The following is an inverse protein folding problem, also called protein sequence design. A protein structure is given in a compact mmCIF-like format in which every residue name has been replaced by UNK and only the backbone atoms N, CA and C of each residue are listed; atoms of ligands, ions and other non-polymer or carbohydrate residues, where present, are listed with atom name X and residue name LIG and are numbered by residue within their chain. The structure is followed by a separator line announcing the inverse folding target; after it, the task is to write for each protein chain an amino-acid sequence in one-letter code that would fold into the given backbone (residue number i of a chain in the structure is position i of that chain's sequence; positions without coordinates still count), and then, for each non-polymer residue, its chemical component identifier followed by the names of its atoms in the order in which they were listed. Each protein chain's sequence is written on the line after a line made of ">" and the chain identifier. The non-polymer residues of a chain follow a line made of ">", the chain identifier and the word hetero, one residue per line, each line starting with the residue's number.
data_IF_274061077838
#
_entry.id   IF_274061077838
#
_cell.length_a   1.000
_cell.length_b   1.000
_cell.length_c   1.000
_cell.angle_alpha   90.00
_cell.angle_beta   90.00
_cell.angle_gamma   90.00
#
_symmetry.space_group_name_H-M   'P 1'
#
loop_
_entity.id
_entity.type
_entity.pdbx_description
1 polymer ?
#
# COMPACT_ATOMS: atom_id res chain seq x y z
N UNK A 1 29.24 -33.68 71.53
CA UNK A 1 29.43 -35.22 71.19
C UNK A 1 28.76 -35.12 69.77
N UNK A 2 29.51 -35.12 68.69
CA UNK A 2 30.73 -35.92 67.87
C UNK A 2 30.56 -37.34 68.25
N UNK A 3 30.12 -38.21 67.18
CA UNK A 3 30.76 -39.26 66.70
C UNK A 3 30.20 -39.10 64.58
N UNK A 4 31.55 -39.73 64.34
CA UNK A 4 31.77 -39.87 62.68
C UNK A 4 31.53 -40.97 62.13
N UNK A 5 31.03 -41.08 60.82
CA UNK A 5 30.46 -42.47 60.44
C UNK A 5 31.65 -42.32 58.70
N UNK A 6 32.42 -43.09 58.93
CA UNK A 6 33.52 -43.50 57.49
C UNK A 6 32.42 -44.66 57.24
N UNK A 7 32.73 -44.31 55.49
CA UNK A 7 33.24 -45.42 54.62
C UNK A 7 33.06 -45.12 53.18
N UNK A 8 34.09 -44.91 52.60
CA UNK A 8 35.05 -45.85 51.75
C UNK A 8 34.44 -46.37 50.59
N UNK A 9 34.43 -45.59 49.49
CA UNK A 9 35.31 -46.91 47.93
C UNK A 9 36.04 -46.12 47.28
N UNK A 10 37.13 -46.39 46.70
CA UNK A 10 38.33 -45.94 45.82
C UNK A 10 38.11 -47.03 44.47
N UNK A 11 38.08 -46.21 43.57
CA UNK A 11 38.99 -46.10 42.47
C UNK A 11 39.56 -45.48 41.56
N UNK A 12 40.50 -45.72 41.69
CA UNK A 12 41.85 -44.80 40.89
C UNK A 12 41.28 -45.47 38.88
N UNK A 13 41.74 -44.35 38.47
CA UNK A 13 41.73 -44.62 36.83
C UNK A 13 42.51 -43.17 36.43
N UNK A 14 43.96 -43.68 36.37
CA UNK A 14 44.67 -42.49 36.05
C UNK A 14 45.22 -42.71 34.01
N UNK A 15 44.83 -42.07 33.35
CA UNK A 15 45.43 -41.58 32.13
C UNK A 15 45.62 -40.63 31.42
N UNK A 16 46.90 -40.13 31.19
CA UNK A 16 47.73 -39.64 30.11
C UNK A 16 47.13 -38.07 29.62
N UNK A 17 47.24 -36.92 29.91
CA UNK A 17 47.04 -35.98 29.10
C UNK A 17 48.17 -35.37 28.34
N UNK A 18 48.17 -35.83 26.83
CA UNK A 18 48.72 -35.23 25.79
C UNK A 18 48.05 -33.54 25.58
N UNK A 19 49.72 -33.11 25.31
CA UNK A 19 49.32 -31.67 25.14
C UNK A 19 48.57 -31.35 23.45
N UNK A 20 48.03 -30.18 23.28
CA UNK A 20 47.63 -30.04 21.60
C UNK A 20 47.10 -28.91 21.53
N UNK A 21 48.01 -27.56 21.88
CA UNK A 21 47.22 -25.92 21.88
C UNK A 21 47.02 -26.02 20.10
N UNK A 22 45.98 -24.86 20.11
CA UNK A 22 45.45 -24.00 18.99
C UNK A 22 45.86 -22.92 19.22
N UNK A 23 46.87 -22.43 17.98
CA UNK A 23 47.59 -20.90 17.61
C UNK A 23 46.31 -19.85 16.58
N UNK A 24 45.36 -19.87 17.75
CA UNK A 24 44.23 -19.05 17.19
C UNK A 24 44.18 -17.32 17.76
N UNK A 25 44.72 -17.41 18.83
CA UNK A 25 44.30 -15.85 19.34
C UNK A 25 44.86 -14.64 19.07
N UNK A 26 46.31 -14.34 17.87
CA UNK A 26 47.08 -13.59 17.66
C UNK A 26 46.09 -12.95 16.26
N UNK A 27 45.69 -13.53 15.44
CA UNK A 27 44.94 -13.36 13.97
C UNK A 27 44.03 -11.97 14.73
N UNK A 28 43.14 -12.01 15.44
CA UNK A 28 41.92 -11.39 16.35
C UNK A 28 42.47 -9.97 16.00
N UNK A 29 43.76 -9.88 16.81
CA UNK A 29 44.41 -8.97 17.97
C UNK A 29 44.70 -7.98 16.88
N UNK A 30 44.96 -8.11 15.59
CA UNK A 30 45.94 -7.04 14.89
C UNK A 30 44.41 -6.33 13.74
N UNK A 31 42.89 -7.05 13.76
CA UNK A 31 42.24 -6.34 13.06
C UNK A 31 41.82 -5.02 13.88
N UNK A 32 41.60 -5.07 15.08
CA UNK A 32 40.77 -4.07 16.20
C UNK A 32 42.01 -2.74 15.83
N UNK A 33 43.01 -3.30 15.72
CA UNK A 33 43.99 -1.91 15.50
C UNK A 33 44.33 -0.99 14.29
N UNK A 34 43.24 -1.98 13.27
CA UNK A 34 43.47 -1.43 11.91
C UNK A 34 42.66 -0.71 11.63
N UNK A 35 41.08 -0.94 12.44
CA UNK A 35 40.11 -0.25 12.17
C UNK A 35 40.10 0.87 12.68
N UNK A 36 41.18 1.06 14.22
CA UNK A 36 41.14 2.89 14.53
C UNK A 36 41.88 3.55 13.87
N UNK A 37 43.09 2.88 13.15
CA UNK A 37 43.74 4.18 12.25
C UNK A 37 42.70 4.30 11.25
N UNK A 38 42.00 3.61 9.86
CA UNK A 38 41.37 4.28 9.64
C UNK A 38 39.91 5.54 10.16
N UNK A 39 39.71 4.92 11.09
CA UNK A 39 38.77 6.18 11.90
C UNK A 39 39.76 7.36 12.53
N UNK A 40 40.91 7.38 12.63
CA UNK A 40 41.50 8.42 12.65
C UNK A 40 41.70 9.47 11.64
N UNK A 41 42.03 8.78 10.65
CA UNK A 41 42.60 8.98 9.43
C UNK A 41 40.94 9.98 8.46
N UNK A 42 39.70 9.39 8.77
CA UNK A 42 38.84 9.60 8.37
C UNK A 42 38.42 10.91 8.77
N UNK A 43 38.80 11.03 9.74
CA UNK A 43 38.22 12.63 11.36
C UNK A 43 39.23 13.42 10.85
N UNK A 44 40.66 13.43 10.40
CA UNK A 44 41.24 14.27 9.84
C UNK A 44 40.83 15.28 8.46
N UNK A 45 40.48 14.28 7.72
CA UNK A 45 39.78 14.93 6.22
C UNK A 45 38.87 15.30 6.16
N UNK A 46 37.96 15.11 7.16
CA UNK A 46 36.32 15.60 7.54
C UNK A 46 36.39 17.16 8.04
N UNK A 47 38.02 17.83 8.67
CA UNK A 47 38.23 19.23 9.15
C UNK A 47 38.64 20.27 7.93
N UNK A 48 39.72 19.29 6.88
CA UNK A 48 40.53 19.96 5.97
C UNK A 48 39.65 20.43 4.80
N UNK A 49 38.19 20.18 4.37
CA UNK A 49 37.57 19.99 2.74
C UNK A 49 36.16 20.58 3.20
N UNK A 50 35.39 21.21 4.25
CA UNK A 50 34.41 21.35 4.16
C UNK A 50 34.14 22.62 4.26
N UNK A 51 33.35 23.77 2.87
CA UNK A 51 33.18 24.92 3.12
C UNK A 51 32.18 25.29 4.03
N UNK A 52 32.01 26.45 4.77
CA UNK A 52 30.65 26.45 5.74
C UNK A 52 29.72 27.00 5.64
N UNK A 53 29.40 26.02 5.96
CA UNK A 53 27.81 25.27 5.03
C UNK A 53 26.80 26.74 6.20
N UNK A 54 26.97 27.53 6.53
CA UNK A 54 26.28 28.93 7.35
C UNK A 54 26.43 29.98 7.02
N UNK A 55 26.77 30.62 5.88
CA UNK A 55 26.45 31.20 4.89
C UNK A 55 25.51 31.40 3.77
N UNK A 56 24.29 32.07 3.78
CA UNK A 56 23.92 31.82 2.45
C UNK A 56 24.37 32.95 1.43
N UNK A 57 24.54 32.52 0.27
CA UNK A 57 25.26 33.31 -1.00
C UNK A 57 24.62 34.81 -0.95
N UNK A 58 24.87 35.96 -1.06
CA UNK A 58 23.75 36.83 -1.54
C UNK A 58 23.67 37.23 -2.85
N UNK A 59 22.83 38.05 -2.59
CA UNK A 59 21.84 37.58 -4.05
C UNK A 59 22.97 38.33 -5.37
N UNK A 60 24.13 39.10 -5.31
CA UNK A 60 25.13 38.93 -6.22
C UNK A 60 26.04 38.05 -6.63
N UNK A 61 26.50 37.34 -5.63
CA UNK A 61 27.00 35.76 -5.93
C UNK A 61 25.97 34.90 -7.09
N UNK A 62 24.84 34.98 -6.56
CA UNK A 62 23.76 34.27 -7.46
C UNK A 62 23.98 34.61 -9.23
N UNK A 63 23.67 36.01 -9.50
CA UNK A 63 23.83 36.45 -10.77
C UNK A 63 25.12 36.28 -11.55
N UNK A 64 26.57 36.32 -10.64
CA UNK A 64 27.68 35.66 -11.51
C UNK A 64 27.54 34.57 -11.99
N UNK A 65 27.00 33.28 -11.09
CA UNK A 65 27.15 31.98 -11.51
C UNK A 65 26.16 32.06 -12.76
N UNK A 66 25.01 32.57 -12.62
CA UNK A 66 23.78 32.69 -13.92
C UNK A 66 24.73 32.93 -15.49
N UNK A 67 25.50 34.04 -15.07
CA UNK A 67 26.04 34.70 -16.25
C UNK A 67 27.07 33.73 -16.69
N UNK A 68 27.98 32.82 -15.97
CA UNK A 68 28.98 31.98 -16.23
C UNK A 68 28.39 30.86 -17.26
N UNK A 69 27.40 29.97 -16.68
CA UNK A 69 26.72 28.88 -17.77
C UNK A 69 25.81 29.61 -18.61
N UNK A 70 25.20 30.92 -18.61
CA UNK A 70 24.39 31.26 -20.13
C UNK A 70 25.75 31.50 -20.90
N UNK A 71 27.22 32.04 -20.98
CA UNK A 71 28.16 31.72 -21.96
C UNK A 71 29.06 31.19 -21.92
N UNK A 72 28.68 29.91 -21.81
CA UNK A 72 28.90 28.24 -22.26
C UNK A 72 28.33 27.37 -23.20
N UNK A 73 27.26 28.25 -23.44
CA UNK A 73 26.25 27.47 -24.99
C UNK A 73 25.98 28.34 -25.68
N UNK A 74 26.61 29.51 -25.82
CA UNK A 74 26.85 29.83 -27.23
C UNK A 74 28.36 30.41 -28.22
N UNK A 75 28.34 28.91 -28.89
CA UNK A 75 28.12 29.28 -29.96
C UNK A 75 28.18 27.69 -30.79
N UNK A 76 26.94 26.70 -30.95
CA UNK A 76 26.67 25.96 -32.15
C UNK A 76 25.16 25.99 -32.67
N UNK A 77 25.22 27.11 -33.18
CA UNK A 77 23.96 27.29 -34.03
C UNK A 77 24.89 28.10 -35.48
N UNK A 78 25.15 27.82 -36.62
CA UNK A 78 25.81 29.11 -37.26
C UNK A 78 26.55 28.06 -38.39
N UNK A 79 26.63 27.32 -39.15
CA UNK A 79 27.45 27.14 -40.49
C UNK A 79 26.27 25.52 -40.55
N UNK A 80 25.29 26.18 -41.94
CA UNK A 80 25.28 25.17 -43.14
C UNK A 80 24.27 25.41 -44.18
N UNK A 81 24.17 26.64 -44.68
CA UNK A 81 23.88 26.63 -46.23
C UNK A 81 25.10 26.23 -47.13
N UNK A 82 25.19 25.20 -48.35
CA UNK A 82 24.10 25.15 -48.90
C UNK A 82 24.72 24.03 -50.15
N UNK A 83 24.08 23.83 -51.48
CA UNK A 83 23.59 22.73 -52.25
C UNK A 83 24.01 21.82 -53.35
N UNK A 84 22.94 20.98 -53.48
CA UNK A 84 23.15 20.45 -54.46
C UNK A 84 23.49 18.20 -54.59
N UNK A 85 23.02 17.59 -55.11
CA UNK A 85 22.67 16.58 -55.97
C UNK A 85 21.31 15.92 -56.30
N UNK A 86 21.38 15.51 -57.46
CA UNK A 86 19.71 14.45 -57.99
C UNK A 86 20.41 13.22 -57.94
N UNK A 87 19.39 12.23 -57.25
CA UNK A 87 19.59 11.20 -58.00
C UNK A 87 18.25 10.29 -57.57
N UNK A 88 17.23 10.13 -59.00
CA UNK A 88 16.59 8.99 -58.93
C UNK A 88 16.55 7.64 -58.51
N UNK A 89 15.71 7.09 -57.84
CA UNK A 89 15.49 5.68 -57.72
C UNK A 89 14.37 5.47 -57.75
N UNK A 90 14.33 4.51 -58.30
CA UNK A 90 12.62 3.59 -58.93
C UNK A 90 11.56 2.97 -57.86
N UNK A 91 9.93 2.71 -57.92
CA UNK A 91 9.28 2.14 -57.20
C UNK A 91 9.82 0.51 -57.70
N UNK A 92 10.08 -0.04 -56.58
CA UNK A 92 10.24 -1.04 -56.58
C UNK A 92 8.88 -2.05 -55.92
N UNK A 93 8.02 -2.65 -57.00
CA UNK A 93 7.05 -4.01 -57.04
C UNK A 93 7.79 -4.46 -55.80
N UNK A 94 6.68 -4.99 -54.92
CA UNK A 94 6.54 -6.17 -53.80
C UNK A 94 5.80 -6.85 -54.21
N UNK A 95 6.30 -7.91 -54.48
CA UNK A 95 5.56 -9.29 -55.46
C UNK A 95 4.50 -10.05 -54.39
N UNK A 96 3.41 -10.49 -54.60
CA UNK A 96 2.75 -11.19 -53.82
C UNK A 96 3.45 -12.78 -53.64
N UNK A 97 3.62 -12.68 -52.21
CA UNK A 97 3.36 -13.97 -51.61
C UNK A 97 2.25 -15.01 -51.58
N UNK A 98 1.85 -16.09 -52.19
CA UNK A 98 0.68 -16.48 -52.25
C UNK A 98 1.21 -17.99 -50.91
N UNK A 99 0.00 -17.51 -49.77
CA UNK A 99 0.05 -18.55 -49.27
C UNK A 99 -0.81 -19.41 -49.38
N UNK A 100 -1.29 -20.59 -49.36
CA UNK A 100 -1.77 -21.94 -49.72
C UNK A 100 -3.26 -22.53 -49.02
N UNK A 101 -3.64 -22.94 -49.16
CA UNK A 101 -5.42 -23.01 -49.15
C UNK A 101 -5.77 -24.09 -47.94
N UNK A 102 -6.54 -23.34 -46.80
CA UNK A 102 -6.88 -24.09 -45.27
C UNK A 102 -7.56 -25.22 -45.71
N UNK A 103 -7.55 -26.57 -45.57
CA UNK A 103 -8.12 -27.68 -44.95
C UNK A 103 -9.60 -27.46 -44.15
N UNK A 104 -10.46 -27.25 -44.79
CA UNK A 104 -11.80 -27.20 -44.47
C UNK A 104 -11.55 -28.70 -43.27
N UNK A 105 -11.79 -28.85 -42.69
CA UNK A 105 -12.28 -29.46 -40.93
C UNK A 105 -13.39 -29.29 -40.84
N UNK A 106 -14.50 -30.27 -41.62
CA UNK A 106 -15.75 -30.05 -41.10
C UNK A 106 -16.23 -30.97 -40.04
N UNK A 107 -16.03 -30.55 -39.00
CA UNK A 107 -16.67 -31.06 -37.68
C UNK A 107 -18.10 -31.55 -37.78
N UNK A 108 -18.07 -32.75 -37.98
CA UNK A 108 -19.53 -33.19 -37.45
C UNK A 108 -20.37 -33.16 -36.30
N UNK A 109 -21.35 -32.36 -36.60
CA UNK A 109 -22.11 -32.13 -35.63
C UNK A 109 -23.02 -33.46 -35.42
N UNK A 110 -22.25 -34.34 -34.58
CA UNK A 110 -23.55 -35.62 -33.79
C UNK A 110 -24.57 -35.05 -33.36
N UNK A 111 -25.69 -35.06 -33.64
CA UNK A 111 -27.07 -34.81 -32.69
C UNK A 111 -27.21 -36.26 -32.16
N UNK A 112 -26.86 -35.84 -30.75
CA UNK A 112 -26.95 -36.96 -30.04
C UNK A 112 -28.90 -36.81 -29.42
N UNK A 113 -29.64 -37.79 -29.51
CA UNK A 113 -30.85 -37.93 -28.87
C UNK A 113 -30.90 -37.27 -27.49
N UNK A 114 -32.22 -36.23 -27.42
CA UNK A 114 -32.97 -35.68 -25.96
C UNK A 114 -33.48 -37.13 -25.45
N UNK A 115 -33.17 -37.58 -24.44
CA UNK A 115 -33.43 -38.36 -23.70
C UNK A 115 -34.10 -37.51 -22.25
N UNK A 116 -35.60 -38.33 -21.98
CA UNK A 116 -36.78 -37.38 -21.21
C UNK A 116 -35.78 -38.60 -20.05
N UNK A 117 -35.31 -37.06 -19.05
CA UNK A 117 -35.09 -37.39 -17.51
C UNK A 117 -37.01 -37.85 -16.81
N UNK A 118 -36.45 -39.29 -17.13
CA UNK A 118 -37.25 -39.70 -15.71
C UNK A 118 -37.16 -39.98 -14.23
N UNK A 119 -37.36 -39.25 -13.60
CA UNK A 119 -37.19 -39.13 -11.93
C UNK A 119 -37.89 -40.40 -11.08
N UNK A 120 -37.16 -41.26 -11.19
CA UNK A 120 -37.43 -42.40 -10.31
C UNK A 120 -37.39 -41.73 -8.80
N UNK A 121 -38.67 -42.02 -8.35
CA UNK A 121 -38.28 -42.02 -6.45
C UNK A 121 -37.92 -42.99 -6.03
N UNK A 122 -36.17 -42.97 -6.11
CA UNK A 122 -35.86 -44.06 -4.80
C UNK A 122 -35.47 -43.41 -3.34
N UNK A 123 -36.66 -44.02 -2.88
CA UNK A 123 -36.77 -44.04 -1.37
C UNK A 123 -35.42 -44.69 -0.59
N UNK A 124 -34.64 -43.94 -0.25
CA UNK A 124 -33.31 -44.45 0.89
C UNK A 124 -34.09 -44.28 2.08
N UNK A 125 -34.28 -45.61 2.83
CA UNK A 125 -34.79 -45.35 3.77
C UNK A 125 -33.31 -44.95 4.58
N UNK A 126 -33.62 -43.77 5.55
CA UNK A 126 -32.14 -43.18 5.99
C UNK A 126 -32.71 -44.03 7.66
N UNK A 127 -31.55 -44.91 8.01
CA UNK A 127 -31.49 -45.13 9.51
C UNK A 127 -31.64 -44.13 10.40
N UNK A 128 -33.10 -44.19 10.94
CA UNK A 128 -33.31 -43.97 12.23
C UNK A 128 -32.01 -43.45 13.16
N UNK A 129 -31.15 -42.01 13.27
CA UNK A 129 -30.23 -41.67 13.91
C UNK A 129 -31.50 -41.76 15.50
N UNK A 130 -30.82 -42.73 16.49
CA UNK A 130 -31.03 -42.91 17.44
C UNK A 130 -30.74 -41.44 18.49
N UNK A 131 -31.34 -41.12 18.77
CA UNK A 131 -31.34 -39.92 19.59
C UNK A 131 -30.40 -39.74 20.78
N UNK A 132 -28.92 -39.40 20.06
CA UNK A 132 -27.76 -39.60 21.08
C UNK A 132 -28.21 -37.79 21.91
N UNK A 133 -28.52 -38.39 23.07
CA UNK A 133 -28.75 -36.89 24.14
C UNK A 133 -27.41 -36.41 23.92
N UNK A 134 -27.35 -34.96 23.66
CA UNK A 134 -26.17 -34.29 23.62
C UNK A 134 -25.81 -33.80 25.01
N UNK A 135 -24.32 -34.62 25.39
CA UNK A 135 -23.77 -34.51 26.26
C UNK A 135 -23.65 -33.53 27.53
N UNK A 136 -24.19 -33.60 28.75
CA UNK A 136 -24.75 -32.17 29.66
C UNK A 136 -23.63 -31.17 29.20
N UNK A 137 -23.97 -30.39 29.52
CA UNK A 137 -23.14 -29.01 29.08
C UNK A 137 -22.13 -28.69 30.31
N UNK A 138 -21.05 -28.77 30.35
CA UNK A 138 -20.18 -28.85 31.48
C UNK A 138 -20.00 -27.59 32.22
N UNK A 139 -20.60 -27.63 32.86
CA UNK A 139 -20.57 -26.67 33.95
C UNK A 139 -19.56 -25.76 33.08
N UNK A 140 -20.10 -24.30 32.76
CA UNK A 140 -19.57 -23.03 32.72
C UNK A 140 -18.10 -22.64 33.26
N UNK A 141 -16.94 -22.97 33.81
CA UNK A 141 -16.39 -22.73 34.76
C UNK A 141 -15.98 -21.37 34.68
N UNK A 142 -16.57 -20.71 35.77
CA UNK A 142 -16.70 -19.26 35.75
C UNK A 142 -14.86 -18.88 35.96
N UNK A 143 -14.40 -18.36 34.75
CA UNK A 143 -13.11 -18.17 34.46
C UNK A 143 -13.01 -16.82 35.85
N UNK A 144 -11.88 -17.06 36.13
CA UNK A 144 -11.43 -16.40 37.27
C UNK A 144 -11.71 -14.44 37.08
N UNK A 145 -12.34 -13.86 37.71
CA UNK A 145 -12.70 -12.59 37.37
C UNK A 145 -11.63 -11.91 37.27
N UNK A 146 -11.22 -11.47 36.33
CA UNK A 146 -10.27 -10.81 35.93
C UNK A 146 -9.87 -9.47 36.72
N UNK A 147 -8.81 -9.64 37.71
CA UNK A 147 -8.47 -8.82 38.70
C UNK A 147 -7.99 -7.85 37.51
N UNK A 148 -7.86 -6.17 37.89
CA UNK A 148 -7.48 -5.39 36.81
C UNK A 148 -5.90 -5.16 36.84
N UNK A 149 -5.11 -5.28 36.00
CA UNK A 149 -3.59 -5.13 36.06
C UNK A 149 -3.18 -3.65 36.89
N UNK A 150 -3.22 -3.18 37.82
CA UNK A 150 -2.71 -1.92 38.56
C UNK A 150 -2.39 -1.46 37.33
N UNK A 151 -1.07 -1.41 36.48
CA UNK A 151 -0.34 -1.06 35.62
C UNK A 151 -1.55 -0.60 34.58
N UNK A 152 -2.79 -1.11 34.22
CA UNK A 152 -3.91 -0.81 33.30
C UNK A 152 -4.27 0.44 33.51
N UNK A 153 -4.58 0.35 34.63
CA UNK A 153 -5.36 1.45 35.66
C UNK A 153 -4.71 2.44 35.63
N UNK A 154 -3.52 2.75 35.63
CA UNK A 154 -2.51 3.62 35.74
C UNK A 154 -2.37 4.41 34.61
N UNK A 155 -2.20 3.54 33.48
CA UNK A 155 -2.27 4.19 32.02
C UNK A 155 -3.24 4.19 31.78
N UNK A 156 -4.69 3.91 31.56
CA UNK A 156 -6.12 4.74 31.19
C UNK A 156 -6.18 5.34 32.37
N UNK A 157 -5.95 5.75 33.29
CA UNK A 157 -5.76 6.96 34.22
C UNK A 157 -5.45 8.19 33.59
N UNK A 158 -4.26 7.61 32.96
CA UNK A 158 -3.18 9.28 32.73
C UNK A 158 -3.42 9.73 31.16
N UNK A 159 -3.93 8.20 30.56
CA UNK A 159 -4.60 8.66 28.86
C UNK A 159 -5.69 9.89 28.91
N UNK A 160 -6.58 8.99 29.94
CA UNK A 160 -8.19 10.04 29.93
C UNK A 160 -8.33 11.03 30.57
N UNK A 161 -6.56 11.30 31.33
CA UNK A 161 -6.63 13.02 31.59
C UNK A 161 -5.99 13.91 30.93
N UNK A 162 -5.08 13.14 30.01
CA UNK A 162 -3.69 13.71 29.79
C UNK A 162 -3.74 13.84 28.28
N UNK A 163 -4.50 13.09 27.59
CA UNK A 163 -4.82 12.99 25.77
C UNK A 163 -6.37 13.01 25.80
N UNK A 164 -6.91 14.53 25.61
CA UNK A 164 -7.81 14.73 25.29
C UNK A 164 -8.50 15.11 24.06
N UNK A 165 -9.65 15.59 23.57
CA UNK A 165 -9.27 16.10 22.21
C UNK A 165 -9.14 15.30 20.86
N UNK A 166 -8.65 16.15 19.98
CA UNK A 166 -7.58 15.25 19.07
C UNK A 166 -6.62 15.14 19.30
N UNK A 167 -6.15 14.82 21.00
CA UNK A 167 -5.32 13.62 21.51
C UNK A 167 -6.04 12.58 21.54
N UNK A 168 -6.93 12.28 21.85
CA UNK A 168 -8.02 11.12 22.48
C UNK A 168 -7.28 9.66 21.93
N UNK A 169 -6.44 9.15 22.69
CA UNK A 169 -6.32 7.90 22.29
C UNK A 169 -7.45 6.65 22.18
N UNK A 170 -8.08 7.39 23.46
CA UNK A 170 -9.73 6.16 23.37
C UNK A 170 -10.85 6.95 23.76
N UNK A 171 -12.28 6.63 23.21
CA UNK A 171 -13.21 7.27 23.24
C UNK A 171 -13.58 7.09 24.88
N UNK A 172 -13.21 5.78 25.54
CA UNK A 172 -13.56 5.45 26.97
C UNK A 172 -12.54 4.91 27.76
N UNK A 173 -13.21 5.07 29.21
CA UNK A 173 -11.62 4.42 29.36
C UNK A 173 -11.76 2.47 29.75
N UNK A 174 -13.10 2.19 29.48
CA UNK A 174 -13.58 0.88 28.71
C UNK A 174 -12.39 0.44 27.95
N UNK A 175 -12.71 0.97 27.24
CA UNK A 175 -12.00 0.65 25.56
C UNK A 175 -10.17 0.82 25.64
N UNK A 176 -9.51 1.23 26.48
CA UNK A 176 -8.46 1.32 26.98
C UNK A 176 -7.33 0.51 27.63
N UNK A 177 -8.66 -0.11 29.05
CA UNK A 177 -8.66 -1.48 29.65
C UNK A 177 -8.28 -2.31 28.57
N UNK A 178 -9.30 -2.47 28.01
CA UNK A 178 -10.02 -3.46 27.25
C UNK A 178 -8.31 -3.95 26.11
N UNK A 179 -8.00 -3.43 25.28
CA UNK A 179 -6.79 -3.12 24.88
C UNK A 179 -5.51 -2.96 25.34
N UNK A 180 -5.23 -2.69 26.72
CA UNK A 180 -4.21 -2.79 27.60
C UNK A 180 -4.01 -4.14 28.06
N UNK A 181 -4.96 -4.79 28.47
CA UNK A 181 -4.96 -6.51 28.56
C UNK A 181 -4.01 -7.23 27.48
N UNK A 182 -4.09 -6.84 26.52
CA UNK A 182 -2.97 -7.75 25.35
C UNK A 182 -1.99 -6.95 25.62
N UNK A 183 -1.39 -6.45 26.17
CA UNK A 183 -0.03 -5.46 26.37
C UNK A 183 0.90 -6.46 27.32
N UNK A 184 1.91 -6.18 26.53
CA UNK A 184 3.23 -6.39 28.11
C UNK A 184 2.70 -5.95 28.86
N UNK A 185 3.39 -6.21 30.33
CA UNK A 185 3.36 -5.36 31.55
C UNK A 185 4.66 -4.07 31.57
N UNK A 186 5.84 -5.05 31.32
CA UNK A 186 6.85 -3.77 31.76
C UNK A 186 7.07 -4.03 32.76
N UNK A 187 8.04 -3.08 33.39
CA UNK A 187 8.06 -2.43 34.51
C UNK A 187 8.03 -0.90 34.53
N UNK A 188 7.89 -0.13 35.88
CA UNK A 188 7.68 1.54 35.94
C UNK A 188 9.07 2.35 35.69
N UNK A 189 10.19 1.68 35.07
CA UNK A 189 11.15 2.27 34.25
C UNK A 189 10.97 2.74 32.93
N UNK A 190 10.07 1.42 32.45
CA UNK A 190 10.07 1.47 30.66
C UNK A 190 9.86 2.77 30.29
N UNK A 191 10.07 3.18 29.37
CA UNK A 191 9.78 4.21 28.56
C UNK A 191 10.14 4.23 27.04
N UNK A 192 10.83 3.54 26.24
CA UNK A 192 11.27 2.86 24.79
C UNK A 192 10.78 1.40 24.47
N UNK A 193 10.54 0.70 25.58
CA UNK A 193 9.99 -0.37 25.42
C UNK A 193 8.40 -0.84 25.00
N UNK A 194 7.94 -1.93 24.31
CA UNK A 194 7.24 -2.37 24.24
C UNK A 194 5.61 -2.45 25.73
N UNK A 195 5.50 -1.85 26.21
CA UNK A 195 5.12 -1.94 27.57
C UNK A 195 3.81 -1.08 27.67
N UNK A 196 2.58 -1.78 29.16
CA UNK A 196 1.86 -1.15 29.61
C UNK A 196 2.32 0.22 30.37
N UNK A 197 3.47 -0.07 31.32
CA UNK A 197 4.16 1.25 31.91
C UNK A 197 4.92 1.91 30.86
N UNK A 198 5.63 1.56 29.72
CA UNK A 198 6.15 2.59 28.62
C UNK A 198 4.89 3.88 28.09
N UNK A 199 3.57 3.06 27.92
CA UNK A 199 2.26 3.55 27.41
C UNK A 199 1.75 4.88 28.73
N UNK A 200 1.67 4.57 30.12
CA UNK A 200 1.28 4.63 31.18
C UNK A 200 2.52 6.57 31.60
N UNK A 201 4.31 6.17 30.79
CA UNK A 201 4.88 6.83 31.25
C UNK A 201 4.72 7.91 30.05
N UNK A 202 4.40 8.07 28.94
CA UNK A 202 3.88 8.49 27.88
C UNK A 202 2.53 9.58 28.11
N UNK A 203 1.74 8.58 28.49
CA UNK A 203 0.09 9.23 29.17
C UNK A 203 0.47 10.33 30.23
N UNK A 204 1.45 10.43 31.35
CA UNK A 204 1.81 11.24 32.14
C UNK A 204 2.11 12.51 32.11
N UNK A 205 2.95 12.69 32.66
CA UNK A 205 3.80 14.42 32.92
C UNK A 205 4.10 15.13 30.96
N UNK A 206 4.57 13.82 30.74
CA UNK A 206 4.63 14.05 29.28
C UNK A 206 3.66 14.53 28.18
N UNK A 207 2.82 13.87 28.39
CA UNK A 207 1.50 13.88 27.61
C UNK A 207 1.21 15.47 28.21
N UNK A 208 1.20 15.78 29.24
CA UNK A 208 0.82 17.19 29.91
C UNK A 208 1.59 18.35 29.70
N UNK A 209 2.79 18.44 29.34
CA UNK A 209 3.55 19.67 28.71
C UNK A 209 3.73 19.19 27.23
N UNK A 210 3.41 17.92 26.41
CA UNK A 210 3.59 17.86 24.61
C UNK A 210 2.38 17.23 24.76
N UNK A 211 0.90 17.32 24.50
CA UNK A 211 0.23 16.47 24.04
C UNK A 211 0.60 15.87 22.80
N UNK A 212 0.79 16.54 21.84
CA UNK A 212 1.05 16.41 20.48
C UNK A 212 2.15 15.57 20.08
N UNK A 213 3.28 14.84 21.09
CA UNK A 213 4.34 14.36 20.84
C UNK A 213 3.75 13.36 21.62
N UNK A 214 3.65 13.41 22.56
CA UNK A 214 3.35 12.29 23.76
C UNK A 214 2.13 11.36 23.65
N UNK A 215 1.13 11.79 23.28
CA UNK A 215 -0.29 11.20 23.40
C UNK A 215 0.04 10.41 22.27
N UNK A 216 0.73 10.09 20.74
CA UNK A 216 0.47 9.05 19.66
C UNK A 216 1.78 7.95 20.71
N UNK A 217 2.67 8.08 20.92
CA UNK A 217 3.47 7.14 21.35
C UNK A 217 2.57 6.50 22.93
N UNK A 218 1.69 7.22 23.70
CA UNK A 218 0.70 6.19 24.05
C UNK A 218 -0.16 5.17 23.48
N UNK A 219 -0.32 5.39 22.46
CA UNK A 219 -1.48 4.91 21.64
C UNK A 219 -0.98 3.47 21.66
N UNK A 220 -1.90 2.47 20.99
CA UNK A 220 -1.60 0.86 20.61
C UNK A 220 -0.66 0.61 19.68
N UNK A 221 -0.56 1.52 18.60
CA UNK A 221 0.32 1.05 18.09
C UNK A 221 1.90 1.72 18.22
N UNK A 222 2.03 2.84 19.28
CA UNK A 222 3.06 3.46 19.32
C UNK A 222 4.02 4.27 18.10
N UNK A 223 3.23 5.23 17.51
CA UNK A 223 3.24 5.79 16.18
C UNK A 223 4.57 5.82 15.66
N UNK A 224 5.81 5.91 16.43
CA UNK A 224 7.49 6.46 16.26
C UNK A 224 7.85 5.54 16.58
N UNK A 225 7.88 3.87 17.29
CA UNK A 225 8.78 3.24 17.46
C UNK A 225 9.26 3.40 18.94
N UNK A 226 8.74 4.65 19.84
CA UNK A 226 9.24 4.76 21.06
C UNK A 226 8.38 3.61 22.23
N UNK A 227 7.71 3.62 22.23
CA UNK A 227 6.71 2.16 23.44
C UNK A 227 6.94 0.88 22.29
N UNK A 228 8.11 0.33 21.68
CA UNK A 228 8.51 -0.56 20.88
C UNK A 228 8.22 -0.37 19.55
N UNK A 229 8.31 -1.71 18.79
CA UNK A 229 8.03 -1.76 17.33
C UNK A 229 6.63 -1.68 17.23
N UNK A 230 6.31 -1.27 15.97
CA UNK A 230 4.94 -1.01 15.65
C UNK A 230 4.34 -2.41 15.62
N UNK A 231 5.02 -3.13 14.55
CA UNK A 231 4.67 -4.63 14.64
C UNK A 231 5.12 -5.49 15.86
N UNK A 232 5.60 -4.85 16.70
CA UNK A 232 5.24 -5.96 18.43
C UNK A 232 4.32 -5.69 18.59
N UNK A 233 3.82 -4.26 18.56
CA UNK A 233 2.72 -3.56 19.31
C UNK A 233 1.23 -4.56 18.64
N UNK A 234 1.45 -4.35 17.48
CA UNK A 234 0.08 -4.92 17.01
C UNK A 234 -0.01 -6.60 16.64
N UNK A 235 1.04 -7.19 16.72
CA UNK A 235 1.02 -8.73 16.99
C UNK A 235 0.42 -8.91 18.10
N UNK A 236 0.84 -8.42 19.16
CA UNK A 236 0.96 -8.77 20.39
C UNK A 236 -0.85 -8.94 20.45
N UNK A 237 -1.69 -7.44 20.13
CA UNK A 237 -2.62 -7.09 19.98
C UNK A 237 -3.93 -8.48 19.22
N UNK A 238 -3.16 -9.09 18.01
CA UNK A 238 -3.93 -9.43 17.31
C UNK A 238 -3.89 -10.89 17.15
N UNK A 239 -2.59 -11.04 18.17
CA UNK A 239 -2.49 -12.93 18.92
C UNK A 239 -3.27 -12.61 19.87
N UNK A 240 -3.64 -11.33 21.16
CA UNK A 240 -4.36 -11.92 22.00
C UNK A 240 -5.66 -12.16 21.83
N UNK A 241 -6.04 -11.52 20.68
CA UNK A 241 -7.65 -10.64 20.89
C UNK A 241 -8.43 -11.73 19.61
N UNK A 242 -7.63 -12.40 18.66
CA UNK A 242 -8.15 -12.94 17.50
C UNK A 242 -7.51 -14.60 17.52
N UNK A 243 -8.35 -15.33 18.23
CA UNK A 243 -7.86 -16.55 18.31
C UNK A 243 -8.98 -17.77 18.06
N UNK A 244 -8.99 -18.98 17.98
CA UNK A 244 -9.41 -19.74 17.60
C UNK A 244 -9.97 -20.04 16.00
N UNK A 245 -11.72 -19.48 15.96
CA UNK A 245 -11.46 -19.45 14.50
C UNK A 245 -11.72 -18.34 13.73
N UNK A 246 -11.35 -17.50 14.77
CA UNK A 246 -11.16 -16.05 14.29
C UNK A 246 -9.47 -15.63 13.94
N UNK A 247 -8.25 -16.48 14.73
CA UNK A 247 -7.01 -16.40 14.67
C UNK A 247 -6.83 -15.95 12.88
N UNK A 248 -5.77 -14.73 13.05
CA UNK A 248 -5.12 -13.95 11.72
C UNK A 248 -4.41 -14.32 11.70
N UNK A 249 -3.66 -15.39 11.88
CA UNK A 249 -2.01 -15.90 12.01
C UNK A 249 -2.12 -17.13 12.75
N UNK A 250 -1.12 -17.69 12.01
CA UNK A 250 -0.42 -19.66 12.70
C UNK A 250 0.22 -18.83 14.28
N UNK A 251 0.78 -17.96 14.26
CA UNK A 251 2.19 -17.81 15.25
C UNK A 251 2.68 -16.06 15.55
N UNK A 252 3.40 -15.83 16.18
CA UNK A 252 3.90 -14.15 16.05
C UNK A 252 4.71 -13.71 14.99
N UNK A 253 5.26 -14.92 14.89
CA UNK A 253 6.73 -15.10 13.39
C UNK A 253 5.80 -14.96 12.05
N UNK A 254 4.99 -15.65 12.23
CA UNK A 254 3.53 -15.77 10.77
C UNK A 254 3.17 -13.81 10.80
N UNK A 255 2.90 -13.48 11.78
CA UNK A 255 2.40 -12.37 12.18
C UNK A 255 3.68 -10.94 11.97
N UNK A 256 4.51 -11.10 12.45
CA UNK A 256 5.76 -10.15 11.97
C UNK A 256 6.19 -10.35 10.81
N UNK A 257 6.18 -11.68 10.15
CA UNK A 257 6.91 -11.80 8.60
C UNK A 257 6.13 -10.90 7.48
N UNK A 258 4.74 -10.89 8.06
CA UNK A 258 3.64 -10.33 7.66
C UNK A 258 3.44 -8.77 7.80
N UNK A 259 3.49 -8.14 8.57
CA UNK A 259 3.93 -6.74 9.25
C UNK A 259 4.85 -5.86 8.39
N UNK A 260 6.27 -6.58 8.54
CA UNK A 260 7.85 -5.76 7.63
C UNK A 260 7.00 -5.44 6.75
N UNK A 261 7.37 -4.11 6.38
CA UNK A 261 7.37 -3.42 4.86
C UNK A 261 6.01 -2.76 4.61
N UNK A 262 4.65 -2.76 5.74
CA UNK A 262 3.71 -2.51 5.72
C UNK A 262 3.55 -0.45 5.87
N UNK A 263 2.68 -0.40 5.10
CA UNK A 263 2.58 1.60 5.42
C UNK A 263 2.31 1.43 6.87
N UNK A 264 2.80 2.12 8.08
CA UNK A 264 2.18 2.27 9.20
C UNK A 264 0.96 3.09 9.48
N UNK A 265 0.47 4.18 8.79
CA UNK A 265 -0.65 4.86 9.07
C UNK A 265 -0.66 5.79 10.19
N UNK A 266 -1.64 6.50 10.00
CA UNK A 266 -1.88 7.17 10.88
C UNK A 266 -2.03 6.68 12.68
N UNK A 267 -1.79 6.88 13.92
CA UNK A 267 -1.73 6.32 14.76
C UNK A 267 -3.70 5.73 15.39
N UNK A 268 -4.13 7.14 14.85
CA UNK A 268 -5.59 6.73 14.73
C UNK A 268 -6.40 6.56 13.83
N UNK A 269 -5.64 5.62 12.82
CA UNK A 269 -6.61 5.42 11.64
C UNK A 269 -7.57 4.41 12.03
N UNK A 270 -8.58 4.12 11.34
CA UNK A 270 -9.70 3.22 11.46
C UNK A 270 -10.45 2.40 9.81
N UNK A 271 -9.42 3.29 8.71
CA UNK A 271 -9.82 2.85 7.82
C UNK A 271 -8.67 2.75 7.05
N UNK A 272 -8.42 2.48 5.67
CA UNK A 272 -6.94 2.19 5.02
C UNK A 272 -6.05 1.26 5.32
N UNK A 273 -5.28 0.87 4.18
CA UNK A 273 -4.10 0.20 4.30
C UNK A 273 -3.12 -0.01 5.36
N UNK A 274 -3.08 -0.07 6.48
CA UNK A 274 -2.30 0.41 7.71
C UNK A 274 -2.10 -0.34 8.51
N UNK A 275 -1.10 -0.89 9.38
CA UNK A 275 -0.48 -1.52 10.35
C UNK A 275 -1.75 -0.36 11.35
N UNK A 276 -1.48 0.58 12.04
CA UNK A 276 -2.37 1.61 12.81
C UNK A 276 -4.05 0.97 12.23
N UNK A 277 -4.44 0.99 11.32
CA UNK A 277 -5.97 0.25 11.05
C UNK A 277 -6.42 -0.34 11.33
N UNK A 278 -5.29 -1.67 11.41
CA UNK A 278 -5.22 -3.18 11.95
C UNK A 278 -5.44 -3.47 13.54
N UNK A 279 -4.39 -2.46 13.71
CA UNK A 279 -4.29 -2.48 15.50
C UNK A 279 -5.20 -2.12 16.04
N UNK A 280 -6.19 -1.11 15.49
CA UNK A 280 -7.24 -0.60 16.16
C UNK A 280 -8.00 -1.52 16.18
N UNK A 281 -8.50 -2.17 15.00
CA UNK A 281 -9.52 -3.28 14.62
C UNK A 281 -8.96 -5.06 16.28
N UNK A 282 -8.26 -4.80 15.90
CA UNK A 282 -7.19 -5.92 16.90
C UNK A 282 -7.45 -6.09 18.11
N UNK A 283 -7.28 -4.70 18.85
CA UNK A 283 -7.49 -4.35 20.33
C UNK A 283 -9.00 -4.46 21.11
N UNK A 284 -9.49 -3.22 21.80
CA UNK A 284 -10.65 -3.20 22.25
C UNK A 284 -11.78 -3.82 21.55
N UNK A 285 -11.89 -3.67 19.66
CA UNK A 285 -12.96 -4.07 19.41
C UNK A 285 -12.79 -5.48 19.03
N UNK A 286 -11.87 -5.90 18.91
CA UNK A 286 -11.68 -7.45 18.70
C UNK A 286 -12.10 -8.57 20.31
N UNK A 287 -11.79 -7.43 21.39
CA UNK A 287 -12.04 -8.07 22.57
C UNK A 287 -13.59 -8.53 22.69
N UNK A 288 -14.52 -7.30 22.36
CA UNK A 288 -16.27 -7.20 22.42
C UNK A 288 -16.38 -8.32 21.01
N UNK A 289 -16.18 -8.64 19.96
CA UNK A 289 -16.55 -8.88 18.80
C UNK A 289 -15.54 -9.06 18.08
N UNK A 290 -14.89 -10.53 18.35
CA UNK A 290 -13.60 -11.20 17.63
C UNK A 290 -14.01 -11.35 16.18
N UNK A 291 -15.46 -12.32 15.71
CA UNK A 291 -16.01 -12.22 14.64
C UNK A 291 -16.30 -11.36 13.42
N UNK A 292 -16.46 -10.22 14.32
CA UNK A 292 -16.69 -9.30 13.25
C UNK A 292 -15.19 -8.26 13.47
N UNK A 293 -14.25 -7.94 14.32
CA UNK A 293 -13.48 -7.11 14.16
C UNK A 293 -11.71 -7.67 13.50
N UNK A 294 -11.85 -9.12 13.93
CA UNK A 294 -10.44 -9.96 13.59
C UNK A 294 -10.50 -10.12 11.80
N UNK A 295 -11.38 -9.95 10.83
CA UNK A 295 -10.66 -10.12 9.50
C UNK A 295 -10.82 -8.72 9.00
N UNK A 296 -10.37 -7.53 9.98
CA UNK A 296 -9.95 -6.23 9.63
C UNK A 296 -8.69 -6.07 10.56
N UNK A 297 -8.22 -6.91 11.46
CA UNK A 297 -7.41 -6.93 12.23
C UNK A 297 -6.21 -7.68 10.79
N UNK A 298 -6.62 -8.89 10.94
CA UNK A 298 -5.56 -9.75 9.82
C UNK A 298 -5.19 -9.35 8.24
N UNK A 299 -4.93 -9.72 7.63
CA UNK A 299 -4.07 -9.98 6.42
C UNK A 299 -5.23 -9.61 5.14
N UNK A 300 -6.09 -10.19 5.34
CA UNK A 300 -7.21 -9.49 4.53
C UNK A 300 -7.81 -8.18 4.72
N UNK A 301 -7.30 -8.09 6.01
CA UNK A 301 -8.29 -6.13 5.80
C UNK A 301 -9.51 -5.84 6.56
N UNK A 302 -10.65 -6.82 6.20
CA UNK A 302 -11.87 -6.74 6.27
C UNK A 302 -12.51 -5.94 5.83
N UNK A 303 -11.91 -5.88 4.60
CA UNK A 303 -12.43 -4.43 3.73
C UNK A 303 -12.49 -3.01 4.31
N UNK A 304 -11.88 -3.08 5.22
CA UNK A 304 -12.05 -1.92 6.21
C UNK A 304 -10.12 -1.13 6.48
N UNK A 305 -9.17 -2.52 6.83
CA UNK A 305 -7.99 -2.21 6.44
C UNK A 305 -7.30 -2.15 5.16
N UNK A 306 -7.76 -1.90 4.14
CA UNK A 306 -7.60 -2.33 2.85
C UNK A 306 -7.57 -0.87 2.24
N UNK A 307 -6.62 -0.65 1.30
CA UNK A 307 -6.11 0.14 0.27
C UNK A 307 -7.83 0.06 -0.42
N UNK A 308 -8.35 0.78 -0.38
CA UNK A 308 -9.98 0.22 -1.28
C UNK A 308 -9.64 0.86 -2.48
N UNK A 309 -8.60 1.64 -2.98
CA UNK A 309 -8.85 2.47 -3.78
C UNK A 309 -7.58 1.44 -4.70
N UNK A 310 -6.54 0.88 -4.48
CA UNK A 310 -5.74 -0.17 -4.55
C UNK A 310 -6.18 -1.65 -4.88
N UNK A 311 -7.83 -2.13 -4.39
CA UNK A 311 -8.78 -2.77 -4.36
C UNK A 311 -9.37 -3.16 -5.72
N UNK A 312 -10.14 -1.22 -5.97
CA UNK A 312 -10.92 -1.32 -6.94
C UNK A 312 -10.23 -1.26 -8.13
N UNK A 313 -9.03 -0.12 -8.24
CA UNK A 313 -7.85 -0.24 -9.48
C UNK A 313 -7.64 -1.46 -9.76
N UNK A 314 -6.96 -2.31 -8.78
CA UNK A 314 -6.87 -3.86 -9.26
C UNK A 314 -7.67 -5.01 -9.93
N UNK A 315 -8.78 -4.72 -9.14
CA UNK A 315 -10.31 -5.07 -10.03
C UNK A 315 -10.11 -4.51 -11.85
N UNK A 316 -10.73 -3.02 -11.72
CA UNK A 316 -10.29 -2.40 -13.06
C UNK A 316 -9.71 -2.75 -14.06
N UNK A 317 -8.04 -3.12 -13.34
CA UNK A 317 -7.22 -3.54 -14.24
C UNK A 317 -7.08 -4.67 -14.75
N UNK A 318 -7.79 -5.59 -13.82
CA UNK A 318 -7.82 -6.89 -14.97
C UNK A 318 -8.80 -7.10 -15.51
N UNK A 319 -9.58 -6.69 -15.26
CA UNK A 319 -10.86 -6.27 -16.32
C UNK A 319 -10.93 -5.90 -17.85
N UNK A 320 -9.70 -4.94 -17.57
CA UNK A 320 -9.66 -3.63 -18.51
C UNK A 320 -8.42 -4.39 -19.28
N UNK A 321 -7.64 -5.12 -18.80
CA UNK A 321 -6.42 -6.01 -19.95
C UNK A 321 -6.96 -7.46 -20.13
N UNK A 322 -8.01 -7.74 -19.41
CA UNK A 322 -8.89 -9.50 -19.52
C UNK A 322 -9.68 -8.95 -21.16
N UNK A 323 -10.58 -8.10 -21.10
CA UNK A 323 -11.55 -7.82 -22.01
C UNK A 323 -11.68 -6.76 -22.82
N UNK A 324 -10.48 -5.82 -22.68
CA UNK A 324 -10.36 -4.32 -23.30
C UNK A 324 -8.69 -4.32 -24.12
N UNK A 325 -8.65 -5.30 -24.67
CA UNK A 325 -6.78 -5.68 -24.87
C UNK A 325 -6.84 -5.57 -26.43
N UNK A 326 -8.12 -6.39 -27.45
CA UNK A 326 -7.67 -6.08 -28.94
C UNK A 326 -8.86 -5.00 -29.12
N UNK A 327 -10.47 -5.27 -29.07
CA UNK A 327 -11.41 -4.20 -29.57
C UNK A 327 -11.15 -3.31 -28.06
N UNK A 328 -11.50 -2.55 -28.65
CA UNK A 328 -11.64 -0.89 -27.53
C UNK A 328 -11.26 -0.85 -26.50
N UNK A 329 -9.09 -1.04 -27.23
CA UNK A 329 -7.81 -1.36 -26.13
C UNK A 329 -7.47 -0.24 -25.80
N UNK A 330 -7.90 0.06 -24.28
CA UNK A 330 -7.96 1.25 -23.19
C UNK A 330 -6.29 1.67 -22.95
N UNK A 331 -5.62 0.77 -22.69
CA UNK A 331 -4.34 0.62 -21.69
C UNK A 331 -3.35 -0.47 -22.49
N UNK A 332 -2.12 0.00 -23.06
CA UNK A 332 -1.03 -0.73 -23.36
C UNK A 332 -0.33 -1.76 -22.69
N UNK A 333 -0.78 -1.49 -21.42
CA UNK A 333 -0.11 -2.12 -20.23
C UNK A 333 -0.47 -1.70 -19.06
N UNK A 334 -0.77 -2.56 -17.82
CA UNK A 334 -1.01 -2.77 -16.67
C UNK A 334 -0.85 -1.70 -16.06
N UNK A 335 0.39 -1.18 -16.09
CA UNK A 335 1.07 -0.10 -15.12
C UNK A 335 0.64 1.22 -15.81
N UNK A 336 -0.15 1.36 -17.15
CA UNK A 336 -0.65 2.40 -17.68
C UNK A 336 -2.07 2.65 -16.96
N UNK A 337 -2.96 1.34 -16.99
CA UNK A 337 -4.36 1.50 -16.24
C UNK A 337 -4.29 1.75 -14.72
N UNK A 338 -2.89 1.10 -14.00
CA UNK A 338 -2.90 1.83 -12.47
C UNK A 338 -2.33 3.39 -12.25
N UNK A 339 -1.69 3.57 -12.95
CA UNK A 339 -1.40 5.14 -12.94
C UNK A 339 -2.77 5.93 -13.40
N UNK A 340 -3.21 5.63 -14.19
CA UNK A 340 -4.66 6.61 -14.59
C UNK A 340 -5.40 6.08 -13.67
N UNK A 341 -6.06 4.93 -13.14
CA UNK A 341 -6.59 4.76 -12.01
C UNK A 341 -6.75 5.36 -10.74
N UNK A 342 -5.03 5.67 -9.82
CA UNK A 342 -5.08 7.05 -9.04
C UNK A 342 -5.61 7.90 -9.42
N UNK A 343 -6.18 8.73 -10.24
CA UNK A 343 -6.31 9.56 -9.78
C UNK A 343 -8.20 9.42 -10.34
N UNK A 344 -9.08 8.58 -10.32
CA UNK A 344 -9.92 8.09 -10.40
C UNK A 344 -10.97 8.35 -9.02
N UNK A 345 -12.26 8.46 -9.02
CA UNK A 345 -13.11 8.40 -7.91
C UNK A 345 -13.32 6.87 -7.34
N UNK A 346 -13.29 6.76 -6.00
CA UNK A 346 -13.30 4.94 -6.21
C UNK A 346 -14.86 4.70 -6.57
N UNK A 347 -15.85 5.30 -5.98
CA UNK A 347 -17.54 5.40 -5.84
C UNK A 347 -17.53 3.99 -5.28
N UNK A 348 -18.88 3.47 -5.38
CA UNK A 348 -19.72 1.96 -4.49
C UNK A 348 -19.23 0.85 -5.50
N UNK A 349 -18.83 -0.02 -5.03
CA UNK A 349 -19.51 -0.95 -5.38
C UNK A 349 -20.65 -1.31 -5.80
N UNK A 350 -20.67 -2.23 -6.76
CA UNK A 350 -21.60 -2.23 -7.88
C UNK A 350 -22.21 -0.95 -8.90
N UNK A 351 -21.63 0.44 -8.93
CA UNK A 351 -21.96 1.62 -9.58
C UNK A 351 -21.97 0.94 -11.24
N UNK A 352 -22.73 1.38 -11.83
CA UNK A 352 -22.71 1.06 -13.27
C UNK A 352 -23.09 2.21 -13.95
N UNK A 353 -22.71 3.26 -13.57
CA UNK A 353 -23.05 5.08 -13.86
C UNK A 353 -22.47 5.76 -13.24
N UNK A 354 -21.92 7.02 -13.37
CA UNK A 354 -20.85 8.09 -12.55
C UNK A 354 -19.89 8.11 -12.73
N UNK A 355 -18.72 8.87 -12.25
CA UNK A 355 -17.55 8.48 -12.18
C UNK A 355 -17.17 8.15 -10.76
N UNK A 356 -16.94 6.85 -11.20
CA UNK A 356 -16.20 5.92 -10.32
C UNK A 356 -15.56 4.73 -11.13
N UNK A 357 -14.39 4.18 -10.26
CA UNK A 357 -13.31 3.07 -10.80
C UNK A 357 -14.21 1.89 -10.52
N UNK A 358 -15.25 1.53 -9.86
CA UNK A 358 -16.47 0.68 -9.75
C UNK A 358 -17.26 1.01 -11.30
N UNK A 359 -17.81 1.82 -11.53
CA UNK A 359 -18.76 2.17 -12.63
C UNK A 359 -17.42 1.38 -13.74
N UNK A 360 -16.24 1.87 -14.32
CA UNK A 360 -15.24 1.35 -15.17
C UNK A 360 -15.12 0.03 -14.75
N UNK A 361 -14.85 -0.78 -13.57
CA UNK A 361 -14.75 -1.94 -13.66
C UNK A 361 -16.23 -3.24 -14.11
N UNK A 362 -17.31 -2.45 -13.64
CA UNK A 362 -18.34 -2.97 -14.22
C UNK A 362 -18.54 -3.00 -15.96
N UNK A 363 -18.31 -2.08 -16.12
CA UNK A 363 -18.06 -1.76 -17.95
C UNK A 363 -16.95 -2.43 -18.56
N UNK A 364 -15.54 -2.61 -18.39
CA UNK A 364 -14.47 -3.62 -18.39
C UNK A 364 -14.69 -4.98 -18.45
N UNK A 365 -15.97 -5.42 -17.64
CA UNK A 365 -16.20 -6.61 -16.86
C UNK A 365 -16.64 -7.76 -17.86
N UNK A 366 -17.87 -8.24 -17.01
CA UNK A 366 -18.82 -9.50 -17.83
C UNK A 366 -19.28 -8.30 -18.99
N UNK A 367 -19.92 -6.62 -19.22
CA UNK A 367 -20.53 -6.25 -20.05
C UNK A 367 -19.61 -6.38 -21.11
N UNK A 368 -17.76 -5.95 -21.04
CA UNK A 368 -17.22 -5.65 -21.98
C UNK A 368 -16.72 -7.38 -22.70
N UNK A 369 -16.74 -8.70 -21.85
CA UNK A 369 -16.76 -9.92 -22.41
C UNK A 369 -17.74 -9.96 -23.49
N UNK A 370 -18.54 -9.67 -23.21
CA UNK A 370 -19.78 -10.16 -24.39
C UNK A 370 -19.91 -8.76 -25.27
N UNK A 371 -19.76 -7.54 -25.36
CA UNK A 371 -19.71 -6.49 -26.32
C UNK A 371 -18.71 -5.45 -26.34
N UNK A 372 -17.12 -6.27 -26.57
CA UNK A 372 -15.86 -4.93 -25.76
C UNK A 372 -15.88 -3.54 -26.92
N UNK A 373 -16.22 -3.26 -27.83
CA UNK A 373 -17.23 -2.45 -28.86
C UNK A 373 -17.81 -1.23 -28.01
N UNK A 374 -18.93 -1.81 -27.68
CA UNK A 374 -19.78 -1.12 -26.67
C UNK A 374 -19.28 -0.44 -25.59
N UNK A 375 -18.84 -1.50 -24.59
CA UNK A 375 -18.49 -1.30 -23.42
C UNK A 375 -17.27 -1.19 -22.96
N UNK A 376 -16.56 -0.90 -23.64
CA UNK A 376 -14.81 -0.79 -23.38
C UNK A 376 -14.22 0.86 -23.17
N UNK A 377 -14.95 1.45 -24.59
CA UNK A 377 -14.97 3.17 -24.21
C UNK A 377 -15.87 3.66 -22.84
N UNK A 378 -16.54 3.33 -22.74
CA UNK A 378 -17.63 3.29 -20.86
C UNK A 378 -16.58 3.39 -20.08
N UNK A 379 -15.45 2.18 -20.27
CA UNK A 379 -14.43 1.72 -18.80
C UNK A 379 -13.43 2.52 -19.14
N UNK A 380 -13.27 3.71 -20.40
CA UNK A 380 -11.98 4.38 -20.59
C UNK A 380 -11.75 5.76 -19.59
N UNK A 381 -10.76 5.97 -19.70
CA UNK A 381 -10.39 6.91 -19.06
C UNK A 381 -11.16 8.80 -19.30
N UNK A 382 -11.35 8.47 -20.37
CA UNK A 382 -12.53 9.85 -21.15
C UNK A 382 -13.41 9.23 -20.49
N UNK A 383 -13.93 8.56 -20.21
CA UNK A 383 -15.38 8.20 -20.01
C UNK A 383 -16.26 8.28 -21.43
N UNK A 384 -16.51 7.26 -22.24
CA UNK A 384 -16.50 7.56 -23.72
C UNK A 384 -18.89 7.60 -23.12
N UNK A 385 -19.71 8.51 -23.69
CA UNK A 385 -20.52 8.26 -24.01
C UNK A 385 -21.38 8.71 -22.35
N UNK A 386 -20.81 9.61 -21.80
CA UNK A 386 -20.85 9.72 -20.55
C UNK A 386 -21.22 8.88 -19.36
N UNK A 387 -21.06 7.92 -19.60
CA UNK A 387 -21.39 6.28 -18.82
C UNK A 387 -21.23 6.51 -17.41
N UNK A 388 -19.75 6.35 -16.99
CA UNK A 388 -19.22 6.60 -16.09
C UNK A 388 -18.23 8.14 -15.71
N UNK A 389 -19.26 8.75 -15.26
CA UNK A 389 -19.41 10.41 -15.38
C UNK A 389 -19.39 10.90 -16.62
N UNK A 390 -19.06 12.08 -16.63
CA UNK A 390 -19.22 12.93 -17.55
C UNK A 390 -17.29 13.41 -18.62
N UNK A 391 -17.05 13.21 -19.48
CA UNK A 391 -15.83 13.38 -20.30
C UNK A 391 -14.63 14.68 -19.34
N UNK A 392 -16.13 15.82 -19.09
CA UNK A 392 -15.18 16.62 -17.76
C UNK A 392 -15.33 16.48 -17.00
N UNK A 393 -15.72 15.72 -16.56
CA UNK A 393 -15.76 14.90 -14.63
C UNK A 393 -14.09 14.38 -14.68
N UNK A 394 -14.62 13.17 -16.11
CA UNK A 394 -13.41 12.27 -15.90
C UNK A 394 -11.94 12.67 -15.94
N UNK A 395 -11.71 14.03 -16.46
CA UNK A 395 -10.22 14.40 -17.11
C UNK A 395 -10.34 15.97 -16.49
N UNK A 396 -10.73 16.22 -14.98
CA UNK A 396 -11.02 17.34 -14.55
C UNK A 396 -10.37 16.85 -12.78
N UNK A 397 -11.10 15.39 -12.71
CA UNK A 397 -10.28 14.51 -11.69
C UNK A 397 -8.74 14.05 -12.40
N UNK A 398 -8.74 13.83 -13.47
CA UNK A 398 -7.06 13.41 -13.67
C UNK A 398 -6.11 14.70 -14.02
N UNK A 399 -6.35 15.92 -14.19
CA UNK A 399 -5.49 17.13 -14.60
C UNK A 399 -5.23 17.80 -12.72
N UNK A 400 -6.42 17.33 -12.00
CA UNK A 400 -6.45 18.04 -10.60
C UNK A 400 -5.58 17.16 -9.82
N UNK A 401 -5.64 16.00 -9.77
CA UNK A 401 -4.65 14.91 -9.24
C UNK A 401 -3.03 14.82 -9.96
N UNK A 402 -2.83 14.75 -11.31
CA UNK A 402 -1.74 14.84 -11.88
C UNK A 402 -0.55 16.09 -11.99
N UNK A 403 -1.48 16.95 -12.20
CA UNK A 403 -1.03 18.45 -12.59
C UNK A 403 -1.03 19.32 -11.58
N UNK A 404 -0.05 19.25 -10.68
CA UNK A 404 0.08 20.28 -9.44
C UNK A 404 1.00 20.83 -9.09
N UNK A 405 1.24 22.28 -8.14
CA UNK A 405 2.58 22.83 -7.87
C UNK A 405 2.55 23.59 -9.18
N UNK A 406 3.84 23.59 -9.50
CA UNK A 406 4.53 24.17 -10.86
C UNK A 406 3.88 23.78 -12.12
N UNK A 407 3.18 22.44 -12.31
CA UNK A 407 2.56 21.68 -13.27
C UNK A 407 0.75 22.29 -13.33
N UNK A 408 0.48 22.76 -12.85
CA UNK A 408 -1.17 22.83 -12.38
C UNK A 408 -1.60 23.99 -13.49
N UNK A 409 -2.40 22.94 -14.12
CA UNK A 409 -2.94 23.54 -15.07
C UNK A 409 -4.39 24.19 -15.36
N UNK A 410 -5.18 24.33 -13.65
CA UNK A 410 -6.40 24.63 -13.42
C UNK A 410 -6.49 25.18 -12.06
N UNK A 411 -7.11 26.44 -11.70
CA UNK A 411 -6.89 26.63 -10.27
C UNK A 411 -7.55 26.11 -9.18
N UNK A 412 -9.02 25.68 -9.74
CA UNK A 412 -9.40 24.57 -9.05
C UNK A 412 -10.63 24.23 -10.05
N UNK A 413 -11.36 22.75 -9.31
CA UNK A 413 -12.47 22.47 -10.20
C UNK A 413 -13.61 22.33 -10.69
N UNK A 414 -13.90 23.98 -10.17
CA UNK A 414 -15.07 24.62 -10.65
C UNK A 414 -13.92 25.28 -12.36
N UNK A 415 -12.87 26.25 -12.57
CA UNK A 415 -12.57 26.62 -13.00
C UNK A 415 -12.49 25.55 -14.23
N UNK A 416 -11.75 24.56 -14.06
CA UNK A 416 -11.68 23.35 -15.04
C UNK A 416 -12.70 22.89 -15.49
N UNK A 417 -14.06 22.50 -14.76
CA UNK A 417 -15.31 22.48 -15.56
C UNK A 417 -15.80 23.40 -16.69
N UNK A 418 -15.59 24.74 -16.16
CA UNK A 418 -16.27 25.49 -17.12
C UNK A 418 -15.32 25.81 -18.10
N UNK A 419 -14.37 25.89 -18.21
CA UNK A 419 -13.40 25.77 -19.18
C UNK A 419 -13.70 24.30 -20.42
N UNK A 420 -13.98 23.01 -19.72
CA UNK A 420 -13.93 21.90 -20.21
C UNK A 420 -15.22 21.81 -21.42
N UNK A 421 -16.03 22.26 -21.01
CA UNK A 421 -17.62 22.81 -21.48
C UNK A 421 -17.27 23.18 -22.69
N UNK A 422 -16.16 24.49 -22.89
CA UNK A 422 -16.21 25.03 -24.21
C UNK A 422 -15.10 24.05 -25.21
N UNK A 423 -14.50 23.53 -25.07
CA UNK A 423 -13.58 22.37 -25.67
C UNK A 423 -14.64 21.23 -26.24
N UNK A 424 -14.56 20.64 -27.75
CA UNK A 424 -14.94 19.39 -28.30
C UNK A 424 -14.73 18.26 -27.45
N UNK A 425 -15.76 17.22 -27.38
CA UNK A 425 -15.21 16.06 -26.62
C UNK A 425 -14.22 15.40 -27.18
N UNK A 426 -13.98 15.09 -28.94
CA UNK A 426 -13.03 13.71 -29.54
C UNK A 426 -13.35 12.81 -29.22
N UNK A 427 -12.51 11.71 -29.98
CA UNK A 427 -12.70 10.51 -29.55
C UNK A 427 -12.37 9.87 -28.60
N UNK A 428 -12.69 9.00 -27.56
CA UNK A 428 -12.02 8.84 -26.76
C UNK A 428 -10.88 7.95 -26.81
N UNK A 429 -10.47 7.84 -28.04
CA UNK A 429 -8.66 7.70 -28.31
C UNK A 429 -7.56 8.45 -29.27
N UNK A 430 -8.57 9.42 -29.08
CA UNK A 430 -7.57 11.32 -29.15
C UNK A 430 -6.69 11.25 -28.49
N UNK A 431 -5.37 11.24 -28.73
CA UNK A 431 -3.73 11.58 -28.40
C UNK A 431 -3.44 12.59 -29.25
N UNK A 432 -3.89 13.31 -30.24
CA UNK A 432 -3.55 14.79 -30.45
C UNK A 432 -5.04 15.14 -30.88
N UNK A 433 -4.92 16.79 -30.99
CA UNK A 433 -6.27 17.64 -31.57
C UNK A 433 -7.07 18.33 -30.23
N UNK A 434 -7.31 19.32 -30.35
CA UNK A 434 -7.72 20.34 -29.33
C UNK A 434 -8.98 19.85 -28.81
N UNK A 435 -9.45 18.65 -28.61
CA UNK A 435 -10.32 17.58 -27.83
C UNK A 435 -10.10 17.20 -25.69
N UNK A 436 -11.38 17.35 -25.70
CA UNK A 436 -11.48 16.88 -24.16
C UNK A 436 -10.47 15.64 -23.81
N UNK A 437 -10.46 14.31 -25.40
CA UNK A 437 -10.25 13.31 -25.12
C UNK A 437 -8.53 13.01 -25.41
N UNK A 438 -8.07 14.13 -26.45
CA UNK A 438 -6.67 14.27 -26.29
C UNK A 438 -6.30 14.63 -24.50
N UNK A 439 -6.94 15.37 -24.11
CA UNK A 439 -6.40 16.15 -22.85
C UNK A 439 -6.94 15.21 -21.33
N UNK A 440 -7.53 14.36 -21.74
CA UNK A 440 -7.71 13.11 -20.25
C UNK A 440 -7.14 12.27 -20.72
N UNK A 441 -6.04 12.18 -22.12
CA UNK A 441 -5.18 11.23 -21.84
C UNK A 441 -3.84 11.59 -21.09
N UNK A 442 -3.89 12.50 -21.98
CA UNK A 442 -2.24 13.23 -20.79
C UNK A 442 -2.52 14.05 -19.67
N UNK A 443 -3.38 14.36 -19.63
CA UNK A 443 -3.73 14.10 -17.54
C UNK A 443 -3.69 12.76 -16.84
N UNK A 444 -3.88 11.82 -17.42
CA UNK A 444 -3.98 10.62 -16.61
C UNK A 444 -2.63 9.63 -16.57
N UNK A 445 -2.29 9.02 -16.96
CA UNK A 445 -1.69 7.67 -16.87
C UNK A 445 0.19 8.66 -17.29
N UNK A 446 0.20 9.46 -18.35
CA UNK A 446 0.97 10.41 -19.02
C UNK A 446 1.66 11.36 -17.63
N UNK A 447 0.61 12.07 -17.54
CA UNK A 447 1.12 12.95 -16.78
C UNK A 447 1.34 12.42 -14.95
N UNK A 448 0.79 11.42 -14.53
CA UNK A 448 1.41 10.25 -13.54
C UNK A 448 2.71 9.91 -13.75
N UNK A 449 3.03 9.53 -14.73
CA UNK A 449 4.72 9.60 -14.78
C UNK A 449 5.38 10.36 -15.10
N UNK A 450 5.25 11.57 -15.62
CA UNK A 450 6.06 12.81 -16.31
C UNK A 450 4.68 14.11 -16.28
N UNK A 451 4.60 14.46 -14.92
CA UNK A 451 4.19 15.99 -14.71
C UNK A 451 4.64 16.55 -15.92
N UNK A 452 5.96 16.87 -15.86
CA UNK A 452 6.83 18.31 -16.30
C UNK A 452 6.55 18.01 -17.92
N UNK A 453 6.71 17.04 -18.41
CA UNK A 453 6.12 16.77 -19.84
C UNK A 453 4.87 16.49 -20.78
N UNK A 454 3.86 16.36 -19.64
CA UNK A 454 2.55 15.95 -20.29
C UNK A 454 1.52 16.65 -19.56
N UNK A 455 1.12 17.86 -18.86
CA UNK A 455 0.75 18.42 -18.02
C UNK A 455 0.28 19.86 -18.81
N UNK A 456 2.05 20.08 -19.77
CA UNK A 456 1.00 21.27 -20.74
C UNK A 456 0.13 20.77 -21.67
N UNK A 457 0.65 19.65 -21.88
CA UNK A 457 -0.43 19.00 -23.27
C UNK A 457 -2.23 19.10 -22.85
N UNK A 458 -2.09 18.73 -21.38
CA UNK A 458 -3.29 18.44 -20.74
C UNK A 458 -4.16 19.73 -20.16
N UNK A 459 -3.32 21.00 -20.47
CA UNK A 459 -4.09 22.41 -20.03
C UNK A 459 -4.63 23.05 -20.30
N UNK A 460 -4.53 24.47 -20.31
CA UNK A 460 -5.57 25.45 -21.69
C UNK A 460 -4.55 25.62 -22.63
N UNK A 461 -3.28 25.39 -23.07
CA UNK A 461 -2.86 25.75 -24.10
C UNK A 461 -2.54 24.41 -24.98
N UNK A 462 -2.52 23.04 -24.69
CA UNK A 462 -2.00 22.24 -25.39
C UNK A 462 -1.26 21.79 -25.52
N UNK A 463 -0.06 22.64 -25.80
CA UNK A 463 1.07 23.08 -26.29
C UNK A 463 1.53 22.42 -27.52
N UNK A 464 0.55 22.23 -28.30
CA UNK A 464 0.91 22.00 -29.58
C UNK A 464 0.24 20.78 -29.94
N UNK A 465 -0.08 20.00 -28.23
CA UNK A 465 -0.43 18.76 -29.04
C UNK A 465 -1.56 18.70 -29.27
N UNK A 466 -2.85 19.19 -28.09
CA UNK A 466 -4.23 19.29 -27.86
C UNK A 466 -4.62 20.27 -28.51
N UNK A 467 -4.22 20.98 -29.67
CA UNK A 467 -4.66 22.30 -30.11
C UNK A 467 -5.43 21.73 -31.96
N UNK A 468 -5.53 22.84 -32.27
CA UNK A 468 -6.37 22.65 -33.56
C UNK A 468 -5.47 22.40 -34.81
N UNK A 469 -5.46 21.38 -35.79
CA UNK A 469 -4.51 21.47 -36.53
C UNK A 469 -4.28 22.77 -37.51
#
# INVERSE_FOLDING_TARGET
>A
MWQDSQWTSKSKNTMSLNEKRPKRKEAAMRRVIWVSVLCALGLLWSQACAPDATKEPTSEQQQETITKEKNKEAPRRERASEPLIESSFDAGEMQRETSTPEEHLTEKHTNLPEEPAQREDIFVEEPSESAVEPPPERPREQMPEHTPRPVCDLYCNNVMTNCTGKHAVFASRTDCLDACRAMPTGTPKDSLVNSAYCRAYHASTPAQMNPASHCPHAAITSNVKVCGQRCESYCDQVMANCTGANAQFSDRKACETWCVGRIDGAWDATQGDSIACRAYYASFPAVRDPAKHCPAAGPAGGGVCVDTRQVACKAYCDNVMANCSSVGKIYSHRIQCEYACRGMPIGNAGDTKGNSIYCRAYHAGAPAKTNPALHCPHASISSNGDVCGTRCEAYCEQVMTNCTGTDQQHQDKAACMAWCKTKPSGAWTDKAADTIACRAYHASFAAASDPKSHCPHAGKSGDNICVSP
#
